data_IF_759089040829
#
_entry.id   IF_759089040829
#
_cell.length_a   1.000
_cell.length_b   1.000
_cell.length_c   1.000
_cell.angle_alpha   90.00
_cell.angle_beta   90.00
_cell.angle_gamma   90.00
#
_symmetry.space_group_name_H-M   'P 1'
#
loop_
_entity.id
_entity.type
_entity.pdbx_description
1 polymer ?
#
# COMPACT_ATOMS: atom_id res chain seq x y z
N UNK A 1 19.51 14.23 18.64
CA UNK A 1 18.82 12.82 18.67
C UNK A 1 17.99 12.80 17.62
N UNK A 2 18.21 12.43 16.37
CA UNK A 2 17.01 12.49 15.21
C UNK A 2 15.94 11.58 16.05
N UNK A 3 14.55 12.92 16.32
CA UNK A 3 13.77 12.12 17.06
C UNK A 3 13.02 11.10 15.68
N UNK A 4 12.63 10.21 16.23
CA UNK A 4 11.91 8.74 14.75
C UNK A 4 10.59 9.17 14.92
N UNK A 5 9.99 9.16 14.15
CA UNK A 5 8.23 8.85 13.85
C UNK A 5 7.72 7.66 14.11
N UNK A 6 6.47 7.79 14.13
CA UNK A 6 5.79 6.32 14.15
C UNK A 6 5.00 6.03 13.16
N UNK A 7 5.22 5.22 12.26
CA UNK A 7 4.30 4.81 11.27
C UNK A 7 3.22 3.73 11.48
N UNK A 8 1.78 3.82 11.72
CA UNK A 8 0.98 2.85 11.79
C UNK A 8 0.64 2.03 10.45
N UNK A 9 1.01 0.90 10.80
CA UNK A 9 0.06 -0.31 10.01
C UNK A 9 -0.49 -1.01 10.68
N UNK A 10 -1.51 -1.44 9.02
CA UNK A 10 -2.64 -2.32 9.63
C UNK A 10 -1.85 -3.95 9.24
N UNK A 11 -2.16 -5.01 10.69
CA UNK A 11 -1.10 -5.94 10.59
C UNK A 11 -2.45 -7.11 11.36
N UNK A 12 -2.32 -8.41 10.82
CA UNK A 12 -2.91 -9.40 11.72
C UNK A 12 -3.02 -9.30 13.27
N UNK A 13 -1.87 -8.82 13.90
CA UNK A 13 -1.77 -9.12 15.39
C UNK A 13 -0.71 -7.75 15.33
N UNK A 14 -0.71 -7.46 16.87
CA UNK A 14 0.42 -6.50 17.53
C UNK A 14 2.30 -6.90 17.11
N UNK A 15 2.45 -8.16 17.43
CA UNK A 15 3.66 -8.63 17.01
C UNK A 15 4.04 -8.96 15.54
N UNK A 16 2.84 -8.64 14.99
CA UNK A 16 2.98 -9.22 13.14
C UNK A 16 3.87 -8.21 12.41
N UNK A 17 4.63 -9.08 11.28
CA UNK A 17 4.78 -7.86 10.13
C UNK A 17 4.63 -7.98 8.92
N UNK A 18 3.57 -8.58 8.88
CA UNK A 18 2.71 -9.25 7.55
C UNK A 18 1.66 -7.58 7.59
N UNK A 19 2.04 -6.47 7.48
CA UNK A 19 2.08 -5.30 6.86
C UNK A 19 0.66 -5.18 5.17
N UNK A 20 -0.29 -5.10 5.51
CA UNK A 20 -1.41 -5.11 4.25
C UNK A 20 -2.42 -4.52 3.69
N UNK A 21 -1.76 -2.82 4.13
CA UNK A 21 -2.00 -2.09 3.80
C UNK A 21 -1.32 -1.16 2.40
N UNK A 22 -1.79 -1.48 1.67
CA UNK A 22 -1.13 -0.91 0.18
C UNK A 22 -1.12 1.05 0.50
N UNK A 23 -1.37 1.63 1.31
CA UNK A 23 -1.24 3.07 1.23
C UNK A 23 -0.36 3.47 2.41
N UNK A 24 0.25 2.10 3.32
CA UNK A 24 0.99 2.66 4.41
C UNK A 24 2.61 1.78 3.49
N UNK A 25 2.29 1.21 2.48
CA UNK A 25 3.30 0.66 1.89
C UNK A 25 3.87 1.77 1.02
N UNK A 26 3.17 2.32 0.43
CA UNK A 26 3.85 3.71 -0.43
C UNK A 26 4.38 4.92 0.33
N UNK A 27 3.60 4.87 1.66
CA UNK A 27 4.19 6.05 2.59
C UNK A 27 5.57 5.28 3.41
N UNK A 28 5.49 4.02 3.63
CA UNK A 28 6.99 3.35 4.17
C UNK A 28 7.89 3.43 3.19
N UNK A 29 7.84 3.86 2.23
CA UNK A 29 8.67 3.78 0.70
C UNK A 29 8.95 4.86 0.47
N UNK A 30 8.24 5.82 0.23
CA UNK A 30 8.28 7.27 0.22
C UNK A 30 9.55 7.99 1.89
N UNK A 31 9.06 7.26 3.17
CA UNK A 31 9.91 7.76 4.13
C UNK A 31 11.50 7.33 4.05
N UNK A 32 11.44 5.94 3.65
CA UNK A 32 12.97 5.71 3.10
C UNK A 32 13.65 6.36 1.86
N UNK A 33 12.66 6.60 0.89
CA UNK A 33 13.60 7.69 -0.02
C UNK A 33 13.54 8.72 0.71
N UNK A 34 13.40 9.50 1.77
CA UNK A 34 13.52 10.40 2.40
C UNK A 34 14.55 10.45 3.79
N UNK A 35 14.91 9.04 3.32
CA UNK A 35 15.86 9.09 4.87
C UNK A 35 15.37 9.46 5.93
N UNK A 36 14.17 9.39 6.09
CA UNK A 36 13.33 9.44 7.58
C UNK A 36 13.01 8.12 8.51
N UNK A 37 14.14 8.77 10.01
CA UNK A 37 13.92 7.14 10.35
C UNK A 37 12.80 6.98 11.31
N UNK A 38 11.66 5.73 11.09
CA UNK A 38 10.31 5.36 11.81
C UNK A 38 10.53 4.20 12.52
N UNK A 39 9.68 4.30 13.36
CA UNK A 39 9.19 2.60 13.88
C UNK A 39 8.14 2.84 13.57
N UNK A 40 7.84 1.10 13.25
CA UNK A 40 6.63 0.65 12.57
C UNK A 40 6.03 0.03 13.98
N UNK A 41 4.54 0.89 14.00
CA UNK A 41 3.35 0.14 15.10
C UNK A 41 2.64 -0.35 14.30
N UNK A 42 2.47 -1.93 14.52
CA UNK A 42 1.66 -2.72 13.89
C UNK A 42 0.06 -2.34 14.65
N UNK A 43 -1.11 -2.18 14.36
CA UNK A 43 -2.54 -2.02 14.57
C UNK A 43 -3.58 -3.16 14.05
N UNK A 44 -4.45 -3.03 14.95
CA UNK A 44 -5.18 -3.64 13.64
C UNK A 44 -6.73 -2.68 13.60
N UNK A 45 -7.74 -3.94 13.00
CA UNK A 45 -9.14 -2.66 12.57
C UNK A 45 -9.79 -1.88 13.37
N UNK A 46 -9.62 -3.15 14.97
CA UNK A 46 -10.40 -2.40 16.44
C UNK A 46 -9.54 -1.38 16.91
N UNK A 47 -8.22 -1.84 16.77
CA UNK A 47 -7.01 -0.36 17.42
C UNK A 47 -7.21 0.67 16.14
N UNK A 48 -7.43 0.82 15.00
CA UNK A 48 -7.64 1.86 13.94
C UNK A 48 -8.79 2.43 14.45
N UNK A 49 -10.21 2.15 15.11
CA UNK A 49 -11.22 2.41 15.49
C UNK A 49 -11.44 2.44 17.04
N UNK A 50 -10.53 2.52 17.55
CA UNK A 50 -10.08 2.64 18.92
C UNK A 50 -9.04 3.05 19.57
N UNK A 51 -8.14 2.69 20.15
CA UNK A 51 -6.58 3.27 20.87
C UNK A 51 -6.08 4.34 20.00
N UNK A 52 -6.04 4.42 18.71
CA UNK A 52 -5.51 5.40 17.57
C UNK A 52 -6.28 6.46 17.34
N UNK A 53 -7.67 5.98 17.52
CA UNK A 53 -8.53 7.55 17.03
C UNK A 53 -9.00 8.15 18.35
N UNK A 54 -8.80 7.53 19.55
CA UNK A 54 -9.04 8.07 20.54
C UNK A 54 -7.44 9.31 20.83
N UNK A 55 -6.04 8.27 20.38
CA UNK A 55 -4.66 9.01 21.00
C UNK A 55 -4.89 10.24 19.72
N UNK A 56 -5.09 10.46 18.49
CA UNK A 56 -4.99 10.86 17.19
C UNK A 56 -6.20 12.37 17.30
N UNK A 57 -7.12 12.08 18.38
CA UNK A 57 -8.13 12.70 18.79
C UNK A 57 -9.58 12.86 17.32
N UNK A 58 -9.16 11.51 16.38
CA UNK A 58 -9.93 11.61 14.94
C UNK A 58 -10.47 10.17 15.37
N UNK A 59 -11.83 10.39 15.54
CA UNK A 59 -13.09 9.15 15.27
C UNK A 59 -12.61 8.06 14.05
N UNK A 60 -12.74 8.93 13.00
CA UNK A 60 -12.48 8.48 11.92
C UNK A 60 -11.64 8.41 11.02
N UNK A 61 -9.87 8.29 11.80
CA UNK A 61 -8.43 8.22 11.01
C UNK A 61 -8.42 6.72 10.46
N UNK A 62 -7.48 7.19 9.68
CA UNK A 62 -7.33 5.91 8.07
C UNK A 62 -5.67 5.92 8.51
N UNK A 63 -5.52 4.79 7.80
CA UNK A 63 -3.63 4.65 7.81
C UNK A 63 -3.45 5.12 6.22
N UNK A 64 -2.18 5.41 5.78
CA UNK A 64 -0.99 5.66 6.97
C UNK A 64 -1.79 7.00 7.81
N UNK A 65 -1.36 6.59 8.36
CA UNK A 65 -1.05 7.35 9.98
C UNK A 65 0.39 7.51 10.46
N UNK A 66 0.82 8.95 10.80
CA UNK A 66 2.40 8.68 10.98
C UNK A 66 2.25 9.82 12.22
N UNK A 67 2.24 9.13 14.06
CA UNK A 67 2.89 10.32 14.80
C UNK A 67 4.23 10.97 14.89
N UNK A 68 4.23 11.87 14.70
CA UNK A 68 5.26 13.05 15.34
C UNK A 68 6.00 12.47 17.16
N UNK A 69 7.43 12.98 17.04
CA UNK A 69 7.62 12.98 18.10
C UNK A 69 7.19 14.45 19.08
N UNK A 70 6.42 15.24 18.62
CA UNK A 70 5.40 15.99 19.68
C UNK A 70 4.33 15.80 19.92
N UNK A 71 3.73 14.49 19.42
CA UNK A 71 2.09 13.81 19.64
C UNK A 71 1.59 14.22 17.99
N UNK A 72 1.44 15.28 17.14
CA UNK A 72 0.87 15.82 16.38
C UNK A 72 1.02 14.36 15.23
N UNK A 73 -0.36 13.97 15.13
CA UNK A 73 -0.36 13.04 13.73
C UNK A 73 -0.75 13.43 12.32
N UNK A 74 0.11 13.11 11.35
CA UNK A 74 -0.39 13.20 9.81
C UNK A 74 -0.98 12.11 9.41
N UNK A 75 -2.17 12.26 8.84
CA UNK A 75 -2.96 11.37 8.01
C UNK A 75 -3.00 11.79 6.67
N UNK A 76 -3.37 11.02 6.02
CA UNK A 76 -4.00 11.65 4.54
C UNK A 76 -2.30 11.01 3.17
N UNK A 77 -1.78 10.30 2.92
CA UNK A 77 -0.54 9.71 2.08
C UNK A 77 -0.49 11.03 1.15
N UNK A 78 -1.12 11.93 0.85
CA UNK A 78 -0.71 13.00 -0.27
C UNK A 78 -0.85 14.55 0.36
N UNK A 79 -1.43 14.66 1.15
CA UNK A 79 -1.44 16.04 1.88
C UNK A 79 -0.06 16.82 2.00
N UNK A 80 1.12 16.04 2.42
CA UNK A 80 2.34 17.04 2.76
C UNK A 80 3.40 16.12 1.98
N UNK A 81 4.09 16.82 0.59
CA UNK A 81 5.49 16.45 -0.33
C UNK A 81 5.88 17.86 0.26
N UNK A 82 7.12 18.35 1.05
CA UNK A 82 7.19 19.40 0.32
C UNK A 82 8.18 19.02 -0.93
N UNK A 83 8.49 19.89 -1.50
CA UNK A 83 9.44 19.92 -2.59
C UNK A 83 10.81 19.72 -2.08
N UNK A 84 11.96 19.21 -2.85
CA UNK A 84 13.07 19.43 -2.74
C UNK A 84 14.10 20.83 -3.26
N UNK A 85 14.74 21.29 -2.03
CA UNK A 85 15.09 22.87 -2.52
C UNK A 85 15.69 22.97 -3.84
N UNK A 86 15.86 22.26 -4.93
CA UNK A 86 16.78 22.78 -5.99
C UNK A 86 15.25 21.99 -7.20
N UNK A 87 14.42 21.37 -6.86
CA UNK A 87 13.43 21.03 -7.91
C UNK A 87 12.11 22.70 -8.81
N UNK A 88 11.88 22.49 -9.88
CA UNK A 88 11.67 23.80 -10.45
C UNK A 88 10.07 23.10 -9.95
N UNK A 89 9.48 24.43 -9.89
CA UNK A 89 8.55 24.12 -8.99
C UNK A 89 6.89 23.41 -9.95
N UNK A 90 6.95 24.17 -11.21
CA UNK A 90 6.24 23.56 -12.46
C UNK A 90 6.73 21.78 -12.34
N UNK A 91 7.56 21.39 -12.38
CA UNK A 91 8.25 19.80 -12.82
C UNK A 91 7.50 19.10 -11.23
N UNK A 92 7.64 19.69 -10.34
CA UNK A 92 6.96 19.09 -9.10
C UNK A 92 5.59 19.02 -9.33
N UNK A 93 4.83 20.20 -9.66
CA UNK A 93 3.66 20.22 -9.90
C UNK A 93 3.33 19.26 -10.28
N UNK A 94 3.74 18.98 -12.10
CA UNK A 94 3.47 18.04 -12.83
C UNK A 94 3.75 16.15 -12.24
N UNK A 95 4.57 16.45 -11.33
CA UNK A 95 4.56 14.92 -11.34
C UNK A 95 3.95 14.73 -9.72
N UNK A 96 3.76 15.79 -8.90
CA UNK A 96 2.59 15.17 -7.94
C UNK A 96 1.23 15.56 -8.72
N UNK A 97 0.48 15.96 -9.38
CA UNK A 97 -0.68 15.37 -10.66
C UNK A 97 -0.42 13.84 -11.10
N UNK A 98 0.97 13.70 -12.04
CA UNK A 98 0.52 12.41 -12.32
C UNK A 98 0.41 11.22 -10.99
N UNK A 99 1.70 11.14 -10.21
CA UNK A 99 1.39 10.27 -8.77
C UNK A 99 -0.24 10.24 -8.49
N UNK A 100 -1.02 11.34 -8.33
CA UNK A 100 -2.30 11.25 -8.11
C UNK A 100 -3.40 10.83 -8.68
N UNK A 101 -2.96 11.02 -9.87
CA UNK A 101 -3.71 10.15 -10.90
C UNK A 101 -3.33 8.74 -10.96
N UNK A 102 -2.58 8.32 -10.85
CA UNK A 102 -2.44 6.95 -10.81
C UNK A 102 -2.52 6.66 -9.27
N UNK A 103 -2.74 7.11 -8.54
CA UNK A 103 -3.51 6.70 -7.00
C UNK A 103 -4.91 6.48 -7.26
N UNK A 104 -5.68 7.56 -7.98
CA UNK A 104 -7.22 7.81 -7.86
C UNK A 104 -7.34 6.53 -8.86
N UNK A 105 -6.80 6.04 -9.78
CA UNK A 105 -6.83 4.76 -10.75
C UNK A 105 -6.71 3.53 -10.16
N UNK A 106 -4.91 2.92 -10.07
CA UNK A 106 -4.70 2.09 -9.79
C UNK A 106 -4.07 1.59 -8.52
N UNK A 107 -4.40 3.05 -7.71
CA UNK A 107 -3.60 2.91 -6.35
C UNK A 107 -5.02 3.02 -5.21
N UNK A 108 -6.11 2.77 -5.78
CA UNK A 108 -6.97 2.94 -5.11
C UNK A 108 -7.65 1.88 -4.89
N UNK A 109 -8.61 1.09 -3.75
CA UNK A 109 -9.81 0.09 -3.88
C UNK A 109 -11.12 0.43 -4.13
N UNK A 110 -11.41 0.84 -4.62
CA UNK A 110 -12.60 0.75 -5.32
C UNK A 110 -12.54 -0.09 -6.87
N UNK A 111 -13.51 -0.91 -6.43
CA UNK A 111 -13.73 -1.83 -7.94
C UNK A 111 -13.84 -1.91 -8.85
N UNK A 112 -14.47 -0.57 -9.27
CA UNK A 112 -14.51 0.13 -10.85
C UNK A 112 -13.20 0.38 -11.37
N UNK A 113 -12.33 0.79 -10.73
CA UNK A 113 -10.99 0.60 -11.23
C UNK A 113 -9.77 -0.50 -10.81
N UNK A 114 -9.67 -1.23 -9.40
CA UNK A 114 -8.86 -2.00 -8.76
C UNK A 114 -9.37 -2.84 -8.56
N UNK A 115 -9.04 -4.10 -8.82
CA UNK A 115 -9.34 -5.26 -8.66
C UNK A 115 -8.79 -5.85 -7.48
N UNK A 116 -7.98 -5.12 -6.42
CA UNK A 116 -7.12 -5.72 -5.68
C UNK A 116 -7.79 -5.92 -4.25
N UNK A 117 -8.37 -5.05 -3.94
CA UNK A 117 -9.02 -5.46 -2.95
C UNK A 117 -9.82 -6.32 -2.97
N UNK A 118 -11.26 -6.74 -3.92
CA UNK A 118 -11.76 -7.44 -4.15
C UNK A 118 -11.52 -9.12 -4.26
N UNK A 119 -9.90 -9.00 -5.00
CA UNK A 119 -9.42 -10.40 -5.58
C UNK A 119 -8.70 -10.95 -4.29
N UNK A 120 -8.08 -9.88 -3.06
CA UNK A 120 -7.24 -10.85 -2.08
C UNK A 120 -8.29 -10.74 -0.89
N UNK A 121 -9.60 -9.73 -0.87
CA UNK A 121 -10.37 -10.26 0.15
C UNK A 121 -10.47 -11.36 0.84
N UNK A 122 -10.47 -12.51 0.29
CA UNK A 122 -10.36 -13.90 0.76
C UNK A 122 -9.37 -14.08 1.76
N UNK A 123 -7.70 -13.77 1.27
CA UNK A 123 -6.86 -14.16 1.89
C UNK A 123 -6.55 -13.15 3.07
N UNK A 124 -6.76 -11.56 3.51
CA UNK A 124 -7.02 -10.80 3.97
C UNK A 124 -8.10 -11.40 4.74
N UNK A 125 -9.23 -12.04 5.15
CA UNK A 125 -10.70 -12.68 5.47
C UNK A 125 -9.34 -13.58 6.63
N UNK A 126 -8.79 -14.15 6.08
CA UNK A 126 -8.02 -15.63 6.41
C UNK A 126 -6.90 -14.54 7.61
N UNK A 127 -6.30 -13.46 7.79
CA UNK A 127 -6.12 -13.02 8.52
C UNK A 127 -6.35 -12.14 9.85
N UNK A 128 -7.79 -11.94 9.85
CA UNK A 128 -8.25 -11.79 11.08
C UNK A 128 -8.89 -12.59 12.17
N UNK A 129 -8.13 -12.38 13.11
CA UNK A 129 -7.29 -12.84 14.29
C UNK A 129 -8.58 -12.78 15.37
N UNK A 130 -9.23 -13.66 15.99
CA UNK A 130 -10.30 -13.44 17.50
C UNK A 130 -11.54 -12.93 16.85
N UNK A 131 -12.66 -12.93 18.29
CA UNK A 131 -13.87 -13.08 17.88
C UNK A 131 -14.42 -11.65 17.60
N UNK A 132 -14.07 -10.42 18.58
CA UNK A 132 -14.66 -8.73 18.35
C UNK A 132 -13.83 -8.54 17.00
N UNK A 133 -12.80 -9.03 16.58
CA UNK A 133 -12.43 -8.16 15.45
C UNK A 133 -13.10 -9.08 14.19
N UNK A 134 -13.04 -9.94 14.00
CA UNK A 134 -14.21 -10.85 13.01
C UNK A 134 -15.58 -10.28 12.96
N UNK A 135 -16.33 -10.46 13.85
CA UNK A 135 -17.91 -9.55 14.32
C UNK A 135 -17.20 -8.12 13.51
N UNK A 136 -16.51 -6.97 14.03
CA UNK A 136 -16.19 -6.10 13.05
C UNK A 136 -16.03 -5.97 11.80
N UNK A 137 -14.92 -6.81 11.52
CA UNK A 137 -14.00 -6.91 9.99
C UNK A 137 -15.45 -7.39 9.22
N UNK A 138 -16.35 -8.37 9.33
CA UNK A 138 -17.37 -9.10 8.63
C UNK A 138 -18.48 -7.84 8.83
N UNK A 139 -18.78 -7.18 9.53
CA UNK A 139 -19.96 -6.48 9.93
C UNK A 139 -19.91 -5.42 8.73
N UNK A 140 -21.63 -5.40 8.55
CA UNK A 140 -22.11 -4.57 7.63
C UNK A 140 -21.92 -2.63 7.79
N UNK A 141 -21.58 -2.60 8.60
CA UNK A 141 -21.27 -1.04 9.87
C UNK A 141 -19.59 -0.65 9.22
N UNK A 142 -18.89 -1.96 8.97
CA UNK A 142 -17.42 -2.00 7.61
C UNK A 142 -17.63 -1.92 6.59
N UNK A 143 -18.29 -2.85 6.14
CA UNK A 143 -18.47 -3.64 4.42
C UNK A 143 -20.09 -2.67 3.64
N UNK A 144 -20.65 -2.43 4.18
CA UNK A 144 -22.00 -1.82 4.31
C UNK A 144 -22.99 -2.77 4.06
N UNK A 145 -24.09 -2.90 3.79
CA UNK A 145 -25.10 -3.74 3.59
C UNK A 145 -25.13 -5.15 2.97
N UNK A 146 -24.48 -6.21 3.77
CA UNK A 146 -24.60 -7.27 3.16
C UNK A 146 -23.37 -7.76 2.35
N UNK A 147 -21.96 -6.92 2.69
CA UNK A 147 -21.20 -6.58 1.92
C UNK A 147 -20.22 -7.82 2.19
N UNK A 148 -20.18 -8.34 2.97
CA UNK A 148 -18.87 -9.92 3.28
C UNK A 148 -19.58 -10.61 2.11
N UNK A 149 -21.28 -10.72 2.22
CA UNK A 149 -21.54 -12.12 1.13
C UNK A 149 -21.31 -11.54 0.00
N UNK A 150 -21.19 -10.71 -0.67
CA UNK A 150 -21.05 -9.59 -1.85
C UNK A 150 -19.58 -9.90 -2.65
N UNK A 151 -18.69 -9.50 -1.19
CA UNK A 151 -17.51 -9.87 -1.58
C UNK A 151 -16.66 -11.59 -2.13
N UNK A 152 -17.79 -12.41 -1.27
CA UNK A 152 -16.82 -13.98 -1.23
C UNK A 152 -17.90 -13.98 -2.42
N UNK A 153 -18.75 -13.57 -3.16
CA UNK A 153 -19.57 -13.99 -3.94
C UNK A 153 -19.01 -13.65 -5.62
N UNK A 154 -17.80 -12.49 -5.14
CA UNK A 154 -17.36 -12.57 -6.63
C UNK A 154 -16.41 -13.47 -7.44
N UNK A 155 -16.39 -13.54 -8.63
CA UNK A 155 -15.99 -14.29 -9.89
C UNK A 155 -14.55 -14.08 -9.87
N UNK A 156 -14.05 -15.17 -9.09
CA UNK A 156 -12.29 -15.24 -8.66
C UNK A 156 -11.45 -15.00 -10.01
N UNK A 157 -12.31 -16.36 -10.79
CA UNK A 157 -11.48 -16.16 -12.43
C UNK A 157 -11.26 -15.00 -12.68
N UNK A 158 -12.18 -14.13 -13.36
CA UNK A 158 -12.11 -13.28 -13.76
C UNK A 158 -11.89 -11.93 -12.81
N UNK A 159 -11.69 -11.66 -11.65
CA UNK A 159 -10.88 -10.68 -10.79
C UNK A 159 -9.24 -11.06 -11.26
N UNK A 160 -8.49 -12.47 -10.71
CA UNK A 160 -7.62 -12.53 -11.72
C UNK A 160 -7.28 -12.06 -12.81
N UNK A 161 -8.39 -12.37 -13.81
CA UNK A 161 -7.94 -12.23 -15.49
C UNK A 161 -7.82 -10.00 -15.76
N UNK A 162 -8.70 -9.33 -15.00
CA UNK A 162 -8.67 -8.19 -14.62
C UNK A 162 -7.42 -7.64 -13.83
N UNK A 163 -7.10 -8.47 -13.03
CA UNK A 163 -5.88 -8.42 -12.11
C UNK A 163 -4.53 -7.96 -12.96
N UNK A 164 -4.34 -9.51 -13.86
CA UNK A 164 -2.98 -9.39 -15.14
C UNK A 164 -3.63 -8.49 -16.00
N UNK A 165 -4.69 -8.58 -16.75
CA UNK A 165 -4.86 -7.03 -17.54
C UNK A 165 -4.35 -5.65 -16.85
N UNK A 166 -4.81 -5.30 -15.51
CA UNK A 166 -4.25 -3.80 -14.75
C UNK A 166 -2.80 -3.47 -14.90
N UNK A 167 -1.91 -4.60 -14.79
CA UNK A 167 -0.37 -4.92 -14.84
C UNK A 167 -0.14 -4.96 -16.32
N UNK A 168 -0.52 -4.75 -17.40
CA UNK A 168 -0.45 -4.79 -18.97
C UNK A 168 0.14 -3.58 -19.34
N UNK A 169 -0.58 -2.30 -18.83
CA UNK A 169 0.09 -1.18 -19.34
C UNK A 169 1.38 -0.81 -18.65
N UNK A 170 1.84 -1.28 -17.22
CA UNK A 170 2.94 -1.35 -16.64
C UNK A 170 3.92 -1.59 -17.62
N UNK A 171 3.67 -3.45 -17.39
CA UNK A 171 4.96 -4.17 -18.66
C UNK A 171 5.03 -3.39 -19.80
N UNK A 172 3.95 -3.00 -20.81
CA UNK A 172 4.28 -2.27 -21.73
C UNK A 172 5.02 -1.04 -21.56
N UNK A 173 4.86 0.01 -20.75
CA UNK A 173 5.68 1.42 -20.36
C UNK A 173 7.01 0.97 -19.88
N UNK A 174 7.47 0.10 -19.35
CA UNK A 174 8.40 -0.49 -18.84
C UNK A 174 9.16 -0.94 -19.94
N UNK A 175 8.74 -1.85 -20.87
CA UNK A 175 9.70 -2.15 -22.44
C UNK A 175 10.03 -0.72 -23.41
N UNK A 176 8.94 0.17 -23.43
CA UNK A 176 9.49 1.08 -23.74
C UNK A 176 10.81 1.73 -23.21
N UNK A 177 10.51 2.23 -21.98
CA UNK A 177 11.27 2.53 -20.72
C UNK A 177 12.44 1.80 -20.26
N UNK A 178 13.43 1.10 -20.72
CA UNK A 178 14.46 0.05 -19.75
C UNK A 178 14.81 0.34 -18.85
N UNK A 179 15.36 0.22 -18.34
CA UNK A 179 15.77 0.52 -16.33
C UNK A 179 15.52 2.02 -16.21
N UNK A 180 14.34 2.13 -16.34
CA UNK A 180 13.48 3.27 -16.14
C UNK A 180 12.66 2.91 -14.73
N UNK A 181 12.25 3.81 -14.13
CA UNK A 181 10.91 4.14 -12.60
C UNK A 181 10.18 4.61 -13.54
N UNK A 182 9.13 4.44 -12.91
CA UNK A 182 7.45 5.29 -13.47
C UNK A 182 7.75 6.56 -13.41
N UNK A 183 8.30 7.14 -12.10
CA UNK A 183 8.77 8.41 -12.06
C UNK A 183 10.11 8.93 -12.85
N UNK A 184 10.63 7.96 -14.03
CA UNK A 184 11.98 8.33 -14.75
C UNK A 184 13.59 7.89 -14.31
N UNK A 185 14.25 8.31 -13.97
CA UNK A 185 15.79 7.77 -13.83
C UNK A 185 15.54 7.38 -12.20
N UNK A 186 15.15 8.07 -11.22
CA UNK A 186 14.75 7.82 -9.92
C UNK A 186 13.48 7.29 -9.33
N UNK A 187 12.96 6.29 -8.69
CA UNK A 187 12.05 6.29 -8.28
C UNK A 187 11.61 7.29 -7.37
N UNK A 188 10.40 7.43 -7.84
CA UNK A 188 9.69 8.25 -6.78
C UNK A 188 7.77 7.75 -6.65
N UNK A 189 6.90 9.04 -6.17
CA UNK A 189 5.66 8.75 -5.42
C UNK A 189 4.79 7.57 -6.71
N UNK A 190 5.06 7.91 -7.95
CA UNK A 190 4.03 7.39 -8.74
C UNK A 190 4.34 6.09 -8.39
N UNK A 191 6.07 5.34 -8.47
CA UNK A 191 6.40 4.16 -8.21
C UNK A 191 5.97 3.64 -6.97
N UNK A 192 6.13 4.34 -5.64
CA UNK A 192 5.59 3.68 -4.73
C UNK A 192 4.01 3.36 -4.28
N UNK A 193 3.43 3.94 -5.53
CA UNK A 193 1.59 3.90 -5.31
C UNK A 193 1.75 2.25 -5.81
N UNK A 194 2.44 2.07 -7.08
CA UNK A 194 2.15 0.84 -7.70
C UNK A 194 2.96 -0.23 -7.02
N UNK A 195 3.86 -0.08 -6.48
CA UNK A 195 4.88 -1.01 -5.48
C UNK A 195 3.55 -0.92 -4.11
N UNK A 196 3.09 -0.33 -3.50
CA UNK A 196 2.50 -0.83 -2.24
C UNK A 196 1.38 -1.48 -2.81
N UNK A 197 1.06 -1.60 -3.92
CA UNK A 197 -0.61 -2.78 -4.74
C UNK A 197 0.45 -3.63 -4.34
N UNK A 198 1.29 -3.77 -5.31
CA UNK A 198 2.50 -4.98 -5.46
C UNK A 198 2.12 -5.69 -4.11
N UNK A 199 3.01 -5.26 -3.07
CA UNK A 199 3.54 -5.24 -1.47
C UNK A 199 2.17 -5.95 -0.86
N UNK A 200 0.92 -4.89 -1.33
CA UNK A 200 -0.43 -5.71 -0.67
C UNK A 200 -0.65 -7.31 -0.91
N UNK A 201 -0.70 -7.03 -2.33
CA UNK A 201 -0.62 -8.64 -2.51
C UNK A 201 0.14 -9.75 -2.22
N UNK A 202 1.58 -8.76 -2.61
CA UNK A 202 2.98 -10.36 -2.15
C UNK A 202 2.44 -10.32 -0.54
N UNK A 203 2.20 -9.58 0.59
CA UNK A 203 1.91 -9.84 2.05
C UNK A 203 0.63 -10.84 2.03
N UNK A 204 -0.47 -10.76 1.50
CA UNK A 204 -1.68 -11.69 1.45
C UNK A 204 -1.26 -12.87 1.13
N UNK A 205 -0.95 -12.86 -0.81
CA UNK A 205 -0.66 -14.32 -1.33
C UNK A 205 0.57 -14.53 -2.15
N UNK A 206 1.64 -14.74 -1.75
CA UNK A 206 2.82 -15.12 -2.28
C UNK A 206 3.06 -15.63 -3.77
N UNK A 207 2.24 -16.75 -3.72
CA UNK A 207 1.61 -17.89 -4.96
C UNK A 207 1.20 -17.04 -6.09
N UNK A 208 -0.44 -16.45 -5.65
CA UNK A 208 -0.82 -15.34 -6.55
C UNK A 208 -0.04 -14.44 -7.14
N UNK A 209 0.28 -13.86 -6.40
CA UNK A 209 0.89 -12.59 -6.76
C UNK A 209 2.52 -12.78 -7.46
N UNK A 210 2.98 -13.68 -7.71
CA UNK A 210 4.02 -14.44 -8.83
C UNK A 210 3.30 -14.75 -10.12
N UNK A 211 1.78 -14.93 -10.32
CA UNK A 211 1.30 -14.96 -11.12
C UNK A 211 0.84 -14.17 -11.70
N UNK A 212 -0.23 -12.58 -11.20
CA UNK A 212 -0.21 -11.63 -11.40
C UNK A 212 0.66 -10.75 -11.76
N UNK A 213 1.25 -10.88 -11.09
CA UNK A 213 2.10 -9.68 -11.43
C UNK A 213 3.78 -10.28 -12.13
N UNK A 214 4.69 -10.90 -11.13
CA UNK A 214 6.09 -11.37 -11.65
C UNK A 214 6.24 -12.17 -12.71
N UNK A 215 5.12 -13.12 -13.27
CA UNK A 215 5.12 -13.95 -14.66
C UNK A 215 4.18 -13.06 -15.88
N UNK A 216 4.17 -11.34 -15.73
CA UNK A 216 3.87 -10.84 -16.99
C UNK A 216 4.57 -10.39 -17.59
N UNK A 217 5.92 -10.45 -17.20
CA UNK A 217 6.78 -9.57 -18.00
C UNK A 217 8.48 -9.21 -17.03
N UNK A 218 9.23 -9.49 -17.99
CA UNK A 218 10.96 -9.51 -17.27
C UNK A 218 10.97 -8.11 -16.83
N UNK A 219 10.16 -6.88 -17.47
CA UNK A 219 10.51 -5.65 -17.02
C UNK A 219 10.04 -5.18 -15.90
N UNK A 220 8.84 -5.73 -15.65
CA UNK A 220 8.08 -5.62 -14.73
C UNK A 220 8.42 -6.60 -13.32
N UNK A 221 8.77 -7.50 -13.57
CA UNK A 221 9.91 -8.28 -12.64
C UNK A 221 10.84 -7.51 -11.92
N UNK A 222 11.66 -7.13 -12.82
CA UNK A 222 12.86 -6.49 -12.90
C UNK A 222 12.73 -4.73 -12.09
N UNK A 223 11.41 -4.23 -12.06
CA UNK A 223 11.34 -2.86 -11.39
C UNK A 223 10.51 -3.34 -10.09
N UNK A 224 10.08 -4.89 -10.09
CA UNK A 224 9.59 -5.01 -8.58
C UNK A 224 10.92 -5.13 -7.99
N UNK A 225 11.56 -5.95 -8.12
CA UNK A 225 12.94 -6.69 -7.83
C UNK A 225 13.60 -5.33 -7.15
N UNK A 226 13.84 -4.30 -7.92
CA UNK A 226 14.81 -2.71 -7.92
C UNK A 226 14.04 -2.24 -6.69
N UNK A 227 12.91 -1.92 -6.57
CA UNK A 227 12.28 -1.44 -5.43
C UNK A 227 12.28 -2.04 -4.26
N UNK A 228 12.08 -3.60 -4.11
CA UNK A 228 11.92 -4.53 -3.26
C UNK A 228 13.45 -4.36 -2.57
N UNK A 229 14.62 -4.43 -2.93
CA UNK A 229 15.84 -4.28 -3.06
C UNK A 229 16.44 -2.98 -2.27
N UNK A 230 15.97 -1.88 -2.79
CA UNK A 230 16.11 -0.53 -2.38
C UNK A 230 15.90 -0.21 -0.59
N UNK A 231 16.56 0.69 -0.40
CA UNK A 231 16.92 1.31 0.83
C UNK A 231 17.24 -0.20 2.04
N UNK A 232 18.65 -0.80 1.80
CA UNK A 232 19.34 -1.46 2.25
C UNK A 232 18.04 -2.98 1.92
N UNK A 233 17.28 -3.66 1.02
CA UNK A 233 16.60 -4.71 0.95
C UNK A 233 15.29 -4.49 2.07
N UNK A 234 14.88 -3.26 2.49
CA UNK A 234 13.73 -2.90 3.37
C UNK A 234 12.78 -3.69 2.95
N UNK A 235 11.77 -3.79 2.01
CA UNK A 235 10.71 -4.28 1.47
C UNK A 235 10.90 -5.78 1.15
N UNK A 236 12.23 -6.41 0.57
CA UNK A 236 12.42 -7.75 0.73
C UNK A 236 13.04 -8.72 2.13
N UNK A 237 12.87 -8.02 3.41
CA UNK A 237 13.29 -8.60 4.60
C UNK A 237 12.09 -8.84 4.84
N UNK A 238 11.22 -7.79 4.90
CA UNK A 238 9.84 -8.10 4.83
C UNK A 238 8.87 -9.25 4.33
N UNK A 239 9.11 -9.24 3.48
CA UNK A 239 8.46 -10.59 2.43
C UNK A 239 9.28 -11.91 2.48
N UNK A 240 10.54 -11.69 3.02
CA UNK A 240 11.24 -13.06 3.40
C UNK A 240 11.26 -13.36 4.55
N UNK A 241 10.16 -12.64 5.62
CA UNK A 241 9.29 -12.77 6.99
C UNK A 241 8.56 -13.75 6.50
N UNK A 242 7.34 -13.70 5.40
CA UNK A 242 5.80 -14.70 5.17
C UNK A 242 6.05 -16.03 4.92
#
# INVERSE_FOLDING_TARGET
MNQVIKLYELAPSPTSTRYYSPTTWKTRMGLLHKNVSFETVPINFLDLRGNLAIRSGQTNITVPAIELPDGTFIYDSFRDSKPSRDAHREHVATGKNYARLIDLGLGTSKSEWAVWYDLFFPQLDQQIIGEEQRLYFTSDSRLGPHGYQKLLALDRQELIRRAKMNVQPLVEFLREHPNQYFQGAHPGQVDYIIFGRYAYCRMLDPVLTKEIWDEQGEELRNWIRKLSQAYNGHAQLLFDSL
#
